data_IF_694973714097
#
_entry.id   IF_694973714097
#
_cell.length_a   1.000
_cell.length_b   1.000
_cell.length_c   1.000
_cell.angle_alpha   90.00
_cell.angle_beta   90.00
_cell.angle_gamma   90.00
#
_symmetry.space_group_name_H-M   'P 1'
#
loop_
_entity.id
_entity.type
_entity.pdbx_description
1 polymer ?
#
# COMPACT_ATOMS: atom_id res chain seq x y z
N UNK A 1 -35.20 -7.58 -51.76
CA UNK A 1 -34.74 -7.72 -50.19
C UNK A 1 -33.17 -6.72 -50.42
N UNK A 2 -33.63 -5.58 -49.35
CA UNK A 2 -32.61 -4.77 -48.99
C UNK A 2 -32.70 -5.33 -47.21
N UNK A 3 -31.54 -5.67 -46.95
CA UNK A 3 -31.21 -5.89 -46.13
C UNK A 3 -30.36 -4.25 -45.42
N UNK A 4 -30.83 -3.78 -45.00
CA UNK A 4 -29.97 -2.54 -44.01
C UNK A 4 -29.37 -2.88 -42.98
N UNK A 5 -28.07 -3.00 -42.98
CA UNK A 5 -27.09 -2.87 -42.13
C UNK A 5 -27.45 -2.77 -40.50
N UNK A 6 -27.55 -2.54 -39.89
CA UNK A 6 -27.88 -2.21 -38.04
C UNK A 6 -26.43 -2.04 -38.07
N UNK A 7 -25.75 -1.22 -38.30
CA UNK A 7 -24.39 -0.99 -37.53
C UNK A 7 -24.64 -0.94 -36.06
N UNK A 8 -24.26 -1.90 -34.91
CA UNK A 8 -24.14 -1.22 -33.56
C UNK A 8 -23.17 -0.21 -33.23
N UNK A 9 -24.07 0.61 -32.58
CA UNK A 9 -23.04 1.99 -32.44
C UNK A 9 -22.22 1.29 -31.45
N UNK A 10 -20.88 1.67 -31.73
CA UNK A 10 -19.82 1.49 -30.50
C UNK A 10 -20.32 2.31 -29.60
N UNK A 11 -21.03 2.06 -28.57
CA UNK A 11 -20.69 2.79 -26.89
C UNK A 11 -19.54 3.04 -27.00
N UNK A 12 -18.70 4.42 -26.89
CA UNK A 12 -17.81 4.71 -26.54
C UNK A 12 -17.35 4.34 -24.88
N UNK A 13 -17.05 3.51 -24.64
CA UNK A 13 -16.36 3.25 -22.97
C UNK A 13 -16.00 4.52 -22.73
N UNK A 14 -17.29 5.33 -21.93
CA UNK A 14 -16.03 6.48 -21.25
C UNK A 14 -14.89 5.66 -19.98
N UNK A 15 -13.91 5.83 -20.53
CA UNK A 15 -12.64 5.35 -19.34
C UNK A 15 -13.19 5.94 -18.39
N UNK A 16 -13.88 5.67 -17.04
CA UNK A 16 -14.09 6.18 -15.92
C UNK A 16 -12.91 6.41 -15.38
N UNK A 17 -12.74 7.41 -14.89
CA UNK A 17 -11.58 8.60 -14.36
C UNK A 17 -11.30 7.68 -12.83
N UNK A 18 -10.45 7.04 -12.65
CA UNK A 18 -10.14 5.82 -11.16
C UNK A 18 -10.84 7.05 -10.42
N UNK A 19 -11.62 7.18 -9.35
CA UNK A 19 -11.73 7.76 -8.40
C UNK A 19 -10.44 7.54 -7.42
N UNK A 20 -10.73 8.02 -6.14
CA UNK A 20 -9.53 8.17 -4.97
C UNK A 20 -9.48 6.74 -4.66
N UNK A 21 -10.59 6.08 -4.16
CA UNK A 21 -10.82 4.71 -3.47
C UNK A 21 -9.91 4.28 -4.71
N UNK A 22 -10.19 3.66 -5.70
CA UNK A 22 -9.66 2.78 -6.74
C UNK A 22 -8.16 3.32 -6.85
N UNK A 23 -7.53 4.69 -6.70
CA UNK A 23 -6.45 4.89 -6.84
C UNK A 23 -5.95 3.87 -5.69
N UNK A 24 -6.13 4.43 -4.01
CA UNK A 24 -5.49 3.99 -3.18
C UNK A 24 -5.94 2.49 -3.08
N UNK A 25 -6.61 1.86 -3.43
CA UNK A 25 -6.72 0.35 -3.81
C UNK A 25 -5.90 -0.21 -4.16
N UNK A 26 -5.68 0.17 -5.63
CA UNK A 26 -4.61 -0.33 -6.81
C UNK A 26 -3.19 -0.23 -5.87
N UNK A 27 -2.81 1.04 -5.34
CA UNK A 27 -1.26 1.32 -4.89
C UNK A 27 -0.85 0.63 -3.80
N UNK A 28 -1.94 0.29 -2.38
CA UNK A 28 -2.06 -0.28 -1.58
C UNK A 28 -1.84 -1.85 -1.51
N UNK A 29 -2.88 -2.78 -2.56
CA UNK A 29 -2.58 -3.55 -2.91
C UNK A 29 -1.51 -4.20 -3.11
N UNK A 30 -0.69 -3.33 -3.96
CA UNK A 30 0.44 -3.48 -4.84
C UNK A 30 1.77 -3.51 -3.44
N UNK A 31 1.44 -2.01 -2.85
CA UNK A 31 2.80 -2.70 -1.92
C UNK A 31 3.11 -3.71 -0.77
N UNK A 32 1.80 -4.07 -0.61
CA UNK A 32 0.74 -5.20 0.74
C UNK A 32 1.55 -6.28 -0.22
N UNK A 33 1.23 -6.71 -1.34
CA UNK A 33 1.65 -7.71 -1.74
C UNK A 33 3.10 -7.88 -2.26
N UNK A 34 4.08 -6.39 -2.35
CA UNK A 34 5.50 -6.66 -2.54
C UNK A 34 6.16 -7.02 -0.73
N UNK A 35 5.41 -6.15 0.03
CA UNK A 35 5.82 -6.50 1.25
C UNK A 35 5.57 -7.70 2.22
N UNK A 36 4.44 -8.43 1.28
CA UNK A 36 4.08 -10.18 1.70
C UNK A 36 3.98 -10.43 0.90
N UNK A 37 4.95 -11.35 -0.07
CA UNK A 37 4.80 -12.49 -0.94
C UNK A 37 4.05 -13.49 -0.66
N UNK A 38 2.39 -13.67 -1.11
CA UNK A 38 2.04 -14.44 -0.65
C UNK A 38 1.20 -15.32 -1.98
N UNK A 39 0.49 -16.64 -1.94
CA UNK A 39 0.18 -16.59 -3.06
C UNK A 39 -1.26 -15.67 -3.23
N UNK A 40 -1.85 -16.21 -4.73
CA UNK A 40 -3.21 -14.78 -5.04
C UNK A 40 -4.25 -14.95 -4.70
N UNK A 41 -4.63 -16.04 -3.14
CA UNK A 41 -5.60 -15.30 -2.48
C UNK A 41 -5.81 -14.31 -1.03
N UNK A 42 -6.50 -13.45 -1.13
CA UNK A 42 -6.64 -12.73 -0.31
C UNK A 42 -6.36 -13.16 1.29
N UNK A 43 -6.94 -14.46 1.52
CA UNK A 43 -7.08 -15.04 3.11
C UNK A 43 -5.43 -15.23 3.30
N UNK A 44 -4.80 -15.86 2.52
CA UNK A 44 -3.40 -16.13 2.02
C UNK A 44 -2.45 -14.81 2.83
N UNK A 45 -2.84 -13.44 1.46
CA UNK A 45 -2.23 -12.50 2.18
C UNK A 45 -1.82 -12.08 3.54
N UNK A 46 -3.80 -12.09 4.13
CA UNK A 46 -3.80 -11.56 5.20
C UNK A 46 -3.23 -12.22 6.60
N UNK A 47 -3.35 -13.26 6.17
CA UNK A 47 -2.65 -14.81 6.91
C UNK A 47 -1.05 -14.06 7.32
N UNK A 48 -0.27 -14.15 6.03
CA UNK A 48 0.79 -13.97 5.89
C UNK A 48 1.30 -12.57 6.26
N UNK A 49 0.92 -11.57 6.34
CA UNK A 49 0.78 -10.49 7.06
C UNK A 49 1.01 -10.21 8.36
N UNK A 50 -0.08 -11.14 8.99
CA UNK A 50 -0.51 -10.87 10.16
C UNK A 50 0.88 -11.55 11.34
N UNK A 51 1.03 -12.63 10.18
CA UNK A 51 2.58 -13.29 10.62
C UNK A 51 3.59 -12.53 10.25
N UNK A 52 4.06 -11.77 9.41
CA UNK A 52 4.77 -10.72 9.32
C UNK A 52 5.03 -9.52 10.70
N UNK A 53 3.96 -8.98 10.96
CA UNK A 53 3.67 -8.16 12.09
C UNK A 53 4.12 -8.82 13.36
N UNK A 54 3.81 -10.41 13.48
CA UNK A 54 4.02 -10.81 14.62
C UNK A 54 5.44 -10.98 15.05
N UNK A 55 6.19 -11.08 14.09
CA UNK A 55 7.38 -11.72 13.59
C UNK A 55 8.11 -9.84 14.16
N UNK A 56 7.66 -8.97 13.55
CA UNK A 56 7.94 -7.60 13.57
C UNK A 56 8.51 -7.24 15.60
N UNK A 57 7.09 -7.66 15.83
CA UNK A 57 6.81 -7.67 17.43
C UNK A 57 7.81 -8.52 18.65
N UNK A 58 8.06 -9.50 18.17
CA UNK A 58 9.14 -10.17 18.61
C UNK A 58 10.42 -9.88 18.06
N UNK A 59 10.73 -9.38 17.16
CA UNK A 59 12.75 -8.74 16.96
C UNK A 59 12.48 -7.71 17.35
N UNK A 60 10.89 -6.77 17.84
CA UNK A 60 11.34 -5.69 18.92
C UNK A 60 11.59 -5.73 20.06
N UNK A 61 10.70 -6.73 20.74
CA UNK A 61 11.07 -7.10 22.49
C UNK A 61 12.35 -7.73 22.10
N UNK A 62 12.84 -8.84 21.48
CA UNK A 62 14.21 -9.20 21.05
C UNK A 62 15.34 -8.00 21.06
N UNK A 63 15.67 -7.08 20.48
CA UNK A 63 16.08 -6.29 20.63
C UNK A 63 16.31 -5.30 21.98
N UNK A 64 14.75 -4.78 21.94
CA UNK A 64 14.75 -3.84 23.34
C UNK A 64 15.53 -4.14 24.51
N UNK A 65 15.60 -5.63 25.00
CA UNK A 65 15.97 -6.46 26.00
C UNK A 65 17.87 -5.73 26.15
N UNK A 66 18.22 -5.85 24.45
CA UNK A 66 19.31 -5.40 24.15
C UNK A 66 20.30 -4.48 23.95
N UNK A 67 19.70 -3.38 24.22
CA UNK A 67 19.74 -2.02 23.90
C UNK A 67 20.92 -1.65 24.91
N UNK A 68 22.11 -1.67 24.70
CA UNK A 68 23.45 -0.86 25.46
C UNK A 68 24.08 0.61 24.56
N UNK A 69 23.77 1.43 25.19
CA UNK A 69 24.39 2.98 24.59
C UNK A 69 26.05 2.51 24.64
N UNK A 70 26.74 1.76 25.33
CA UNK A 70 27.96 1.68 25.90
C UNK A 70 28.87 0.74 24.54
N UNK A 71 28.23 0.23 24.06
CA UNK A 71 28.64 -0.82 23.15
C UNK A 71 28.20 -0.28 21.47
N UNK A 72 28.91 -0.36 20.75
CA UNK A 72 28.13 -0.13 18.79
C UNK A 72 27.36 -1.32 18.81
N UNK A 73 27.68 -2.36 19.29
CA UNK A 73 26.44 -3.82 18.66
C UNK A 73 25.22 -3.23 19.69
N UNK A 74 25.69 -2.74 21.24
CA UNK A 74 23.93 -2.11 21.85
C UNK A 74 23.02 -1.08 20.80
N UNK A 75 24.00 -0.34 20.25
CA UNK A 75 23.68 0.87 19.34
C UNK A 75 22.50 0.26 17.77
N UNK A 76 23.33 -0.60 17.98
CA UNK A 76 23.08 -1.42 16.79
C UNK A 76 21.17 -1.86 17.30
N UNK A 77 21.37 -2.63 18.32
CA UNK A 77 20.10 -3.11 18.85
C UNK A 77 19.26 -1.99 19.01
N UNK A 78 19.70 -1.05 19.11
CA UNK A 78 18.50 0.43 19.28
C UNK A 78 17.43 0.61 18.17
N UNK A 79 18.97 0.83 16.70
CA UNK A 79 18.49 0.78 15.58
C UNK A 79 17.76 -0.24 15.19
N UNK A 80 17.48 -1.56 15.25
CA UNK A 80 16.80 -2.33 14.88
C UNK A 80 16.07 -2.52 15.55
N UNK A 81 15.53 -2.07 17.50
CA UNK A 81 14.34 -2.09 17.86
C UNK A 81 13.49 -1.24 17.36
N UNK A 82 13.98 0.12 16.64
CA UNK A 82 13.23 0.93 16.24
C UNK A 82 12.55 0.41 14.75
N UNK A 83 13.50 0.41 13.90
CA UNK A 83 13.58 0.07 12.81
C UNK A 83 12.12 -0.96 12.79
N UNK A 84 11.78 -2.14 13.71
CA UNK A 84 11.47 -3.35 13.70
C UNK A 84 9.84 -2.75 14.16
N UNK A 85 9.97 -1.71 15.22
CA UNK A 85 8.60 -1.27 15.49
C UNK A 85 7.98 -0.21 14.22
N UNK A 86 8.86 0.47 13.83
CA UNK A 86 8.52 1.40 12.01
C UNK A 86 7.57 -0.16 11.64
N UNK A 87 8.53 -0.75 11.02
CA UNK A 87 8.00 -1.80 10.00
C UNK A 87 6.35 -2.38 10.19
N UNK A 88 6.71 -2.52 11.57
CA UNK A 88 5.32 -3.26 12.22
C UNK A 88 4.77 -2.69 12.02
N UNK A 89 4.37 -1.41 12.60
CA UNK A 89 3.31 -0.51 12.39
C UNK A 89 2.98 0.27 11.20
N UNK A 90 3.63 -0.01 9.99
CA UNK A 90 3.34 0.08 8.69
C UNK A 90 2.53 -0.65 7.95
N UNK A 91 3.32 -1.90 8.39
CA UNK A 91 2.76 -2.96 7.99
C UNK A 91 1.43 -3.35 8.27
N UNK A 92 0.92 -3.03 9.88
CA UNK A 92 -0.56 -2.80 10.44
C UNK A 92 -1.30 -2.27 9.26
N UNK A 93 -0.92 -0.72 9.10
CA UNK A 93 -1.64 0.29 8.56
C UNK A 93 -2.01 -0.28 7.13
N UNK A 94 -1.25 -0.77 6.46
CA UNK A 94 -1.31 -0.94 5.55
C UNK A 94 -2.45 -2.32 4.66
N UNK A 95 -2.60 -3.34 6.07
CA UNK A 95 -3.28 -4.38 6.21
C UNK A 95 -4.59 -3.48 6.79
N UNK A 96 -4.69 -2.41 7.45
CA UNK A 96 -6.26 -1.81 7.89
C UNK A 96 -6.92 -1.63 6.93
N UNK A 97 -6.07 -0.84 6.20
CA UNK A 97 -6.01 0.46 4.74
C UNK A 97 -6.74 -0.41 3.67
N UNK A 98 -5.81 -1.79 3.23
CA UNK A 98 -6.38 -2.44 2.34
C UNK A 98 -7.18 -3.35 2.83
N UNK A 99 -8.11 -3.87 4.21
CA UNK A 99 -8.94 -4.18 4.47
C UNK A 99 -9.93 -3.68 4.11
N UNK A 100 -9.88 -1.99 4.74
CA UNK A 100 -11.15 -0.84 4.39
C UNK A 100 -10.96 -0.41 2.73
N UNK A 101 -10.50 -0.49 2.03
CA UNK A 101 -10.50 -0.74 0.95
C UNK A 101 -10.75 -1.53 -0.46
N UNK A 102 -11.25 -2.64 0.25
CA UNK A 102 -12.08 -3.71 -0.33
C UNK A 102 -13.31 -3.52 0.31
N UNK A 103 -13.58 -3.47 1.30
CA UNK A 103 -15.18 -2.76 1.20
C UNK A 103 -16.07 -1.99 0.28
N UNK A 104 -16.42 -2.18 -0.79
CA UNK A 104 -17.11 -1.04 -1.58
C UNK A 104 -18.05 -0.30 -0.94
N UNK A 105 -18.78 -0.52 0.60
CA UNK A 105 -19.84 0.16 1.03
C UNK A 105 -18.70 1.46 1.44
N UNK A 106 -17.81 1.50 1.82
CA UNK A 106 -16.45 2.70 2.24
C UNK A 106 -15.74 3.50 1.46
N UNK A 107 -16.78 3.52 -0.26
CA UNK A 107 -15.83 4.32 -1.28
C UNK A 107 -16.11 5.85 -1.45
N UNK A 108 -17.67 5.77 -1.27
CA UNK A 108 -17.90 7.40 -0.73
C UNK A 108 -17.28 8.00 0.29
N UNK A 109 -17.55 7.83 1.83
CA UNK A 109 -16.82 7.57 2.79
C UNK A 109 -15.22 8.07 2.54
N UNK A 110 -14.61 7.29 1.92
CA UNK A 110 -13.42 7.04 1.67
C UNK A 110 -12.88 8.83 0.50
N UNK A 111 -13.53 8.32 -0.46
CA UNK A 111 -13.42 9.71 -1.54
C UNK A 111 -13.87 11.16 -0.90
N UNK A 112 -14.60 11.14 -0.04
CA UNK A 112 -15.55 12.37 0.37
C UNK A 112 -13.98 13.16 1.75
N UNK A 113 -13.64 11.72 2.58
CA UNK A 113 -12.43 12.24 3.66
C UNK A 113 -11.40 12.50 3.10
N UNK A 114 -11.00 12.58 2.09
CA UNK A 114 -9.72 12.25 0.81
C UNK A 114 -9.85 13.68 -0.04
N UNK A 115 -10.87 13.90 0.23
CA UNK A 115 -11.33 15.30 -0.62
C UNK A 115 -10.15 16.04 -0.54
N UNK A 116 -9.40 16.62 0.37
CA UNK A 116 -8.47 17.79 0.52
C UNK A 116 -7.09 17.28 0.42
N UNK A 117 -6.70 16.42 -0.09
CA UNK A 117 -5.53 15.37 -0.82
C UNK A 117 -5.77 14.55 -1.82
N UNK A 118 -6.62 14.47 -2.60
CA UNK A 118 -7.17 13.97 -3.91
C UNK A 118 -5.76 14.18 -5.03
N UNK A 119 -5.05 15.44 -4.87
CA UNK A 119 -4.58 16.07 -5.97
C UNK A 119 -3.11 15.43 -5.54
N UNK A 120 -2.81 15.34 -4.42
CA UNK A 120 -1.54 14.50 -3.88
C UNK A 120 -1.60 12.42 -4.57
N UNK A 121 -2.72 12.18 -4.09
CA UNK A 121 -3.09 10.93 -4.36
C UNK A 121 -2.94 10.28 -6.06
N UNK A 122 -3.51 11.52 -6.70
CA UNK A 122 -3.04 11.35 -8.14
C UNK A 122 -2.21 11.66 -8.76
N UNK A 123 -1.21 12.53 -7.99
CA UNK A 123 0.16 12.51 -8.36
C UNK A 123 0.69 11.55 -8.33
N UNK A 124 0.57 10.61 -7.01
CA UNK A 124 0.99 9.57 -6.94
C UNK A 124 0.87 8.36 -7.49
N UNK A 125 -0.30 8.49 -7.79
CA UNK A 125 -1.25 7.54 -8.79
C UNK A 125 -0.12 6.84 -9.79
N UNK A 126 -0.56 8.33 -10.42
CA UNK A 126 0.16 8.80 -11.93
C UNK A 126 2.02 8.32 -11.90
N UNK A 127 2.92 8.36 -11.13
CA UNK A 127 4.12 7.95 -10.52
C UNK A 127 3.79 6.17 -10.66
N UNK A 128 3.30 5.40 -10.10
CA UNK A 128 2.74 4.40 -9.92
C UNK A 128 2.03 3.77 -11.28
N UNK A 129 1.53 4.51 -12.19
CA UNK A 129 1.13 3.89 -13.01
C UNK A 129 2.58 3.76 -14.07
N UNK A 130 2.86 4.58 -13.86
CA UNK A 130 4.66 4.61 -15.03
C UNK A 130 5.71 3.88 -13.89
N UNK A 131 5.68 3.25 -12.81
CA UNK A 131 6.88 2.42 -12.19
C UNK A 131 7.81 1.61 -13.29
N UNK A 132 6.91 1.32 -14.28
CA UNK A 132 8.21 0.22 -15.28
C UNK A 132 8.78 0.95 -15.59
N UNK A 133 8.66 2.06 -15.58
CA UNK A 133 9.73 3.17 -16.54
C UNK A 133 11.06 2.94 -15.34
N UNK A 134 10.85 2.71 -14.45
CA UNK A 134 11.71 2.85 -13.10
C UNK A 134 12.76 1.63 -13.59
N UNK A 135 14.16 1.50 -13.56
CA UNK A 135 15.15 0.96 -13.94
C UNK A 135 15.47 -0.23 -12.77
N UNK A 136 16.08 -1.53 -12.58
CA UNK A 136 15.64 -2.49 -11.53
C UNK A 136 16.34 -1.79 -10.56
N UNK A 137 17.40 -1.48 -10.55
CA UNK A 137 18.39 -0.98 -9.20
C UNK A 137 17.80 0.27 -8.39
N UNK A 138 16.94 0.74 -9.00
CA UNK A 138 16.02 1.88 -8.31
C UNK A 138 14.83 1.40 -8.02
N UNK A 139 14.35 0.11 -8.42
CA UNK A 139 13.23 -0.16 -7.82
C UNK A 139 12.31 -0.26 -6.22
N UNK A 140 13.43 -1.27 -5.40
CA UNK A 140 13.36 -1.09 -4.31
C UNK A 140 13.16 0.28 -3.43
N UNK A 141 14.35 1.58 -4.11
CA UNK A 141 13.95 2.81 -3.43
C UNK A 141 12.60 3.63 -3.98
N UNK A 142 12.58 3.34 -5.10
CA UNK A 142 10.58 3.75 -5.42
C UNK A 142 9.62 3.03 -4.69
N UNK A 143 9.56 2.36 -4.20
CA UNK A 143 8.59 1.33 -3.70
C UNK A 143 8.74 1.92 -2.56
N UNK A 144 10.37 1.82 -1.39
CA UNK A 144 10.08 2.73 0.01
C UNK A 144 9.71 3.82 0.15
N UNK A 145 9.88 4.71 -1.25
CA UNK A 145 9.16 5.99 -1.30
C UNK A 145 7.89 6.66 -1.16
N UNK A 146 7.60 5.44 -2.36
CA UNK A 146 6.13 5.25 -2.78
C UNK A 146 5.50 5.10 -1.19
N UNK A 147 5.87 4.23 -0.62
CA UNK A 147 4.95 3.74 0.81
C UNK A 147 5.11 5.01 1.57
N UNK A 148 6.56 5.20 1.95
CA UNK A 148 6.68 6.36 2.89
C UNK A 148 5.68 7.66 2.49
N UNK A 149 5.20 7.85 1.20
CA UNK A 149 4.41 9.10 0.80
C UNK A 149 3.09 8.81 1.55
N UNK A 150 2.36 7.65 0.84
CA UNK A 150 1.45 7.10 1.25
C UNK A 150 0.85 6.91 3.17
N UNK A 151 1.72 6.53 3.69
CA UNK A 151 1.86 6.34 5.40
C UNK A 151 1.12 7.57 5.54
N UNK A 152 1.41 9.05 5.71
CA UNK A 152 0.38 9.71 5.66
C UNK A 152 -0.82 9.77 5.80
N UNK A 153 -0.94 9.33 4.24
CA UNK A 153 -2.57 9.45 3.85
C UNK A 153 -3.21 7.94 4.29
N UNK A 154 -2.48 6.99 4.36
CA UNK A 154 -3.14 5.80 5.17
C UNK A 154 -3.71 6.18 7.15
N UNK A 155 -2.97 7.05 7.48
CA UNK A 155 -3.15 7.34 8.52
C UNK A 155 -4.72 8.13 8.95
N UNK A 156 -4.82 9.16 7.64
CA UNK A 156 -5.93 9.79 7.46
C UNK A 156 -7.04 9.19 7.56
N UNK A 157 -7.06 7.74 6.89
CA UNK A 157 -7.89 6.69 6.33
C UNK A 157 -8.48 6.36 7.58
N UNK A 158 -8.04 6.37 8.95
CA UNK A 158 -8.47 5.56 9.95
C UNK A 158 -8.48 6.26 11.36
#
# INVERSE_FOLDING_TARGET
MWISQLLPSKKEEKIQKSDVYDQLQAMVGSILKREVPSGNSLSHLLYHANVKIQQYRQAAEYHRKRIDMSTALGIFHKEAYELAIKKGRHLQRLVDSFIMLNIEDERERINHRMMLVDDRIEKLFMEFQHREQIIPEMEEQFWDTLKEDIMPILSDLN
#
